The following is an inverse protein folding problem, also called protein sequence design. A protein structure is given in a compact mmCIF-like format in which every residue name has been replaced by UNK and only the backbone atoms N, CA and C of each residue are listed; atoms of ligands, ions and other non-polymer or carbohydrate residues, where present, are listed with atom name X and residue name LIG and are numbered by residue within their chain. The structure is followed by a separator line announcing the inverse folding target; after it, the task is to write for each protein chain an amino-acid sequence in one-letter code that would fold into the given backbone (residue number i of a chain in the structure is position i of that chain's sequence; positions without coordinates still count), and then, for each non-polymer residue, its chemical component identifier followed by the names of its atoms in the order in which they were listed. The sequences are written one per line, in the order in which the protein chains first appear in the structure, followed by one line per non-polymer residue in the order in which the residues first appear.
data_IF_244907834173
#
_entry.id   IF_244907834173
#
_cell.length_a   1.000
_cell.length_b   1.000
_cell.length_c   1.000
_cell.angle_alpha   90.00
_cell.angle_beta   90.00
_cell.angle_gamma   90.00
#
_symmetry.space_group_name_H-M   'P 1'
#
loop_
_entity.id
_entity.type
_entity.pdbx_description
1 polymer ?
#
# COMPACT_ATOMS: atom_id res chain seq x y z
N UNK A 1 -7.74 16.19 -15.21
CA UNK A 1 -8.97 15.68 -16.61
C UNK A 1 -9.80 15.08 -15.97
N UNK A 2 -11.23 14.81 -16.24
CA UNK A 2 -11.78 13.79 -15.64
C UNK A 2 -11.90 12.68 -16.70
N UNK A 3 -11.11 13.18 -17.42
CA UNK A 3 -11.03 11.80 -19.08
C UNK A 3 -9.73 11.38 -18.92
N UNK A 4 -9.05 11.47 -17.54
CA UNK A 4 -7.69 11.10 -17.30
C UNK A 4 -8.31 9.81 -16.15
N UNK A 5 -9.37 9.78 -15.44
CA UNK A 5 -9.95 8.76 -14.48
C UNK A 5 -10.31 7.58 -14.97
N UNK A 6 -9.70 6.64 -14.81
CA UNK A 6 -10.63 5.23 -15.07
C UNK A 6 -11.35 4.51 -13.60
N UNK A 7 -12.35 4.63 -13.60
CA UNK A 7 -13.18 4.03 -12.18
C UNK A 7 -12.63 2.35 -12.55
N UNK A 8 -12.70 2.16 -11.20
CA UNK A 8 -12.71 0.33 -11.35
C UNK A 8 -13.50 -0.20 -9.82
N UNK A 9 -13.53 -1.31 -9.79
CA UNK A 9 -14.13 -2.23 -8.54
C UNK A 9 -13.53 -1.86 -7.74
N UNK A 10 -12.86 -0.79 -6.78
CA UNK A 10 -11.92 -0.72 -5.97
C UNK A 10 -10.30 -0.67 -6.51
N UNK A 11 -9.45 -0.33 -6.02
CA UNK A 11 -7.98 -0.51 -7.02
C UNK A 11 -7.11 -1.55 -6.90
N UNK A 12 -7.49 -3.08 -6.16
CA UNK A 12 -7.18 -4.08 -5.95
C UNK A 12 -7.71 -4.47 -8.04
N UNK A 13 -9.19 -4.26 -8.16
CA UNK A 13 -9.00 -4.09 -9.92
C UNK A 13 -8.40 -3.35 -10.90
N UNK A 14 -7.61 -2.26 -10.57
CA UNK A 14 -6.68 -1.69 -11.13
C UNK A 14 -5.30 -2.25 -11.00
N UNK A 15 -4.87 -3.00 -9.92
CA UNK A 15 -3.74 -3.61 -9.68
C UNK A 15 -3.65 -5.01 -10.60
N UNK A 16 -4.48 -5.43 -10.70
CA UNK A 16 -5.06 -6.87 -11.59
C UNK A 16 -4.97 -6.36 -12.59
N UNK A 17 -5.85 -5.42 -13.92
CA UNK A 17 -5.35 -4.76 -14.93
C UNK A 17 -4.35 -4.59 -15.19
N UNK A 18 -3.71 -3.48 -14.56
CA UNK A 18 -1.96 -3.31 -14.59
C UNK A 18 -1.34 -4.62 -14.84
N UNK A 19 -1.47 -5.88 -13.79
CA UNK A 19 -0.66 -6.68 -13.98
C UNK A 19 -0.95 -7.40 -15.27
N UNK A 20 -2.28 -7.73 -15.21
CA UNK A 20 -2.67 -8.36 -16.92
C UNK A 20 -1.68 -7.77 -18.11
N UNK A 21 -1.62 -6.23 -18.17
CA UNK A 21 -0.99 -5.67 -19.73
C UNK A 21 0.44 -5.55 -19.67
N UNK A 22 1.21 -5.53 -18.39
CA UNK A 22 2.00 -5.42 -18.16
C UNK A 22 3.03 -6.73 -17.87
N UNK A 23 2.69 -7.96 -16.84
CA UNK A 23 3.59 -9.13 -16.71
C UNK A 23 3.39 -10.35 -17.67
N UNK A 24 4.35 -11.00 -18.40
CA UNK A 24 4.49 -12.30 -18.28
C UNK A 24 4.98 -13.34 -17.62
N UNK A 25 5.18 -14.27 -18.08
CA UNK A 25 5.44 -15.52 -17.06
C UNK A 25 7.02 -15.25 -16.56
N UNK A 26 7.50 -14.57 -15.54
CA UNK A 26 8.88 -14.71 -14.94
C UNK A 26 9.43 -13.06 -15.21
N UNK A 27 8.65 -12.22 -15.63
CA UNK A 27 9.03 -10.81 -15.77
C UNK A 27 9.29 -10.29 -13.90
N UNK A 28 9.78 -9.38 -14.42
CA UNK A 28 10.20 -8.64 -12.66
C UNK A 28 9.08 -7.91 -11.92
N UNK A 29 9.01 -7.52 -10.81
CA UNK A 29 8.02 -6.34 -10.22
C UNK A 29 9.09 -5.99 -9.13
N UNK A 30 9.19 -4.96 -9.53
CA UNK A 30 9.97 -4.17 -8.40
C UNK A 30 8.85 -4.10 -6.72
N UNK A 31 9.19 -4.36 -6.03
CA UNK A 31 8.49 -4.16 -4.73
C UNK A 31 9.02 -3.44 -2.89
N UNK A 32 8.28 -2.87 -2.24
CA UNK A 32 8.86 -2.42 -0.99
C UNK A 32 8.66 -3.50 -0.23
N UNK A 33 9.87 -3.65 0.61
CA UNK A 33 10.43 -4.43 1.57
C UNK A 33 10.09 -4.50 2.92
N UNK A 34 8.69 -4.26 3.65
CA UNK A 34 7.46 -5.22 3.38
C UNK A 34 6.74 -4.82 2.33
N UNK A 35 5.93 -5.85 1.64
CA UNK A 35 5.21 -5.18 0.89
C UNK A 35 3.44 -5.28 0.93
N UNK A 36 2.62 -4.86 0.55
CA UNK A 36 1.15 -5.38 0.80
C UNK A 36 0.87 -6.90 -0.48
N UNK A 37 0.16 -7.57 1.61
CA UNK A 37 -0.08 -9.05 0.55
C UNK A 37 -1.27 -8.84 -0.47
N UNK A 38 -2.08 -8.15 -0.76
CA UNK A 38 -2.70 -7.97 -1.78
C UNK A 38 -2.13 -8.05 -3.09
N UNK A 39 -1.48 -6.90 -3.27
CA UNK A 39 -0.47 -7.00 -4.43
C UNK A 39 0.52 -8.14 -4.61
N UNK A 40 1.49 -8.54 -3.67
CA UNK A 40 2.29 -9.80 -4.12
C UNK A 40 1.82 -11.03 -4.51
N UNK A 41 -0.19 -10.85 -3.85
CA UNK A 41 -0.61 -12.56 -4.13
C UNK A 41 -0.72 -12.28 -6.10
N UNK A 42 -1.82 -10.72 -6.19
CA UNK A 42 -1.88 -10.53 -7.60
C UNK A 42 -0.85 -10.86 -8.86
N UNK A 43 0.23 -9.98 -8.27
CA UNK A 43 1.73 -10.24 -9.26
C UNK A 43 2.33 -12.11 -8.97
N UNK A 44 1.70 -12.66 -7.78
CA UNK A 44 2.23 -13.99 -8.14
C UNK A 44 1.00 -15.14 -8.98
N UNK A 45 0.20 -14.50 -8.68
CA UNK A 45 -1.08 -15.02 -10.04
C UNK A 45 -0.45 -14.85 -10.88
N UNK A 46 0.03 -13.74 -11.94
CA UNK A 46 0.71 -13.94 -13.40
C UNK A 46 1.83 -13.88 -13.37
N UNK A 47 2.72 -15.04 -12.41
CA UNK A 47 4.40 -15.30 -12.16
C UNK A 47 5.04 -14.23 -12.75
N UNK A 48 5.00 -13.65 -11.95
CA UNK A 48 5.96 -12.67 -11.83
C UNK A 48 6.87 -12.53 -10.28
N UNK A 49 8.05 -12.82 -10.78
CA UNK A 49 9.19 -12.73 -9.80
C UNK A 49 9.07 -11.34 -9.29
N UNK A 50 8.81 -11.47 -7.77
CA UNK A 50 9.00 -10.11 -7.27
C UNK A 50 10.47 -9.78 -6.41
N UNK A 51 11.06 -8.86 -6.49
CA UNK A 51 12.08 -8.35 -5.93
C UNK A 51 11.86 -7.37 -5.36
N UNK A 52 12.38 -7.58 -4.02
CA UNK A 52 12.08 -6.66 -2.72
C UNK A 52 12.94 -5.19 -2.84
N UNK A 53 12.87 -4.17 -2.87
CA UNK A 53 13.95 -3.11 -2.27
C UNK A 53 13.91 -2.36 -0.72
N UNK A 54 15.49 -2.50 -0.53
CA UNK A 54 15.27 -2.01 0.63
C UNK A 54 14.56 -0.70 0.92
N UNK A 55 13.91 -1.32 2.35
CA UNK A 55 13.24 0.43 3.16
C UNK A 55 14.13 0.62 4.06
N UNK A 56 13.72 1.49 4.88
CA UNK A 56 14.04 2.06 6.47
C UNK A 56 13.31 2.85 7.10
N UNK A 57 13.39 3.76 7.99
CA UNK A 57 12.27 4.21 9.31
C UNK A 57 11.78 5.45 7.94
N UNK A 58 12.43 5.66 6.80
CA UNK A 58 11.42 6.72 5.93
C UNK A 58 10.92 6.30 4.76
N UNK A 59 10.76 4.56 4.56
CA UNK A 59 10.57 3.51 3.19
C UNK A 59 11.43 3.47 2.63
N UNK A 60 11.20 3.27 1.30
CA UNK A 60 11.87 2.85 0.69
C UNK A 60 13.25 3.63 -0.19
N UNK A 61 14.31 2.99 0.26
CA UNK A 61 15.76 3.55 -0.05
C UNK A 61 15.99 3.13 -1.23
N UNK A 62 16.82 5.20 -1.66
CA UNK A 62 16.86 4.82 -3.55
C UNK A 62 18.50 4.28 -3.90
N UNK A 63 18.85 4.06 -2.93
CA UNK A 63 20.41 3.46 -2.93
C UNK A 63 19.64 1.65 -3.29
N UNK A 64 18.90 1.40 -2.16
CA UNK A 64 18.32 -0.19 -2.41
C UNK A 64 17.64 -0.15 -4.31
N UNK A 65 17.09 0.83 -4.49
CA UNK A 65 16.40 1.01 -5.84
C UNK A 65 17.19 0.85 -6.89
N UNK A 66 18.47 1.12 -6.79
CA UNK A 66 19.53 1.58 -7.35
C UNK A 66 20.21 0.04 -7.42
N UNK A 67 20.19 -0.93 -6.37
CA UNK A 67 20.77 -2.15 -6.23
C UNK A 67 19.98 -2.87 -7.15
N UNK A 68 18.91 -2.86 -6.69
CA UNK A 68 17.85 -4.15 -6.83
C UNK A 68 18.06 -4.13 -8.66
N UNK A 69 17.32 -2.64 -9.11
CA UNK A 69 17.65 -2.72 -10.42
C UNK A 69 18.84 -3.06 -11.25
N UNK A 70 19.85 -2.81 -11.16
CA UNK A 70 20.87 -3.45 -11.25
C UNK A 70 21.14 -4.74 -11.11
N UNK A 71 21.26 -5.15 -10.21
CA UNK A 71 20.70 -6.85 -10.02
C UNK A 71 19.98 -7.81 -11.19
N UNK A 72 19.03 -6.93 -10.68
CA UNK A 72 17.61 -7.60 -12.06
C UNK A 72 18.27 -7.47 -13.19
N UNK A 73 18.86 -6.52 -13.89
CA UNK A 73 19.13 -6.24 -15.44
C UNK A 73 20.44 -7.40 -15.98
N UNK A 74 21.17 -7.44 -14.37
CA UNK A 74 22.62 -8.53 -14.46
C UNK A 74 22.10 -9.82 -14.94
N UNK A 75 20.87 -9.90 -14.11
CA UNK A 75 19.95 -11.33 -13.82
C UNK A 75 19.30 -11.74 -15.81
N UNK A 76 19.44 -10.37 -16.30
CA UNK A 76 19.05 -10.51 -17.89
C UNK A 76 17.17 -10.76 -18.06
N UNK A 77 16.86 -10.32 -17.15
CA UNK A 77 15.17 -9.86 -16.89
C UNK A 77 14.76 -8.71 -16.91
N UNK A 78 13.48 -8.77 -17.23
CA UNK A 78 12.64 -7.67 -17.87
C UNK A 78 11.77 -6.98 -16.26
N UNK A 79 11.94 -5.64 -16.02
CA UNK A 79 11.39 -4.96 -15.19
C UNK A 79 10.87 -4.35 -15.76
N UNK A 80 9.24 -4.51 -15.24
CA UNK A 80 8.06 -3.96 -15.39
C UNK A 80 7.59 -2.85 -14.91
N UNK A 81 7.23 -2.80 -13.66
CA UNK A 81 7.13 -1.26 -12.45
C UNK A 81 7.77 -1.53 -11.39
N UNK A 82 7.92 -0.23 -11.14
CA UNK A 82 7.79 -0.54 -9.60
C UNK A 82 6.45 -0.43 -8.53
N UNK A 83 6.28 -1.73 -7.81
CA UNK A 83 5.43 -0.76 -7.13
C UNK A 83 5.56 -0.24 -5.81
N UNK A 84 4.28 0.37 -4.89
CA UNK A 84 4.60 1.22 -3.55
C UNK A 84 3.33 1.59 -3.07
N UNK A 85 3.74 1.72 -2.14
CA UNK A 85 2.82 2.70 -1.04
C UNK A 85 3.21 3.99 -0.61
N UNK A 86 3.56 5.50 -1.14
CA UNK A 86 4.24 6.06 -0.46
C UNK A 86 3.27 6.83 0.80
N UNK A 87 2.17 6.52 1.17
CA UNK A 87 1.74 6.86 2.41
C UNK A 87 0.77 6.09 3.20
N UNK A 88 1.69 6.22 4.14
CA UNK A 88 1.25 5.24 5.59
C UNK A 88 1.15 3.82 5.21
N UNK A 89 2.26 3.53 4.64
CA UNK A 89 2.29 2.34 3.89
C UNK A 89 1.64 1.27 4.66
N UNK A 90 1.26 0.13 3.77
CA UNK A 90 0.99 -1.28 4.46
C UNK A 90 1.87 -2.33 4.22
N UNK A 91 2.50 -2.69 5.27
CA UNK A 91 2.30 -2.86 6.64
C UNK A 91 3.29 -1.93 7.36
N UNK A 92 3.95 -1.26 6.99
CA UNK A 92 4.91 -0.59 7.77
C UNK A 92 3.90 0.77 8.36
N UNK A 93 3.31 1.37 8.06
CA UNK A 93 2.49 2.30 8.35
C UNK A 93 3.59 3.92 8.06
N UNK A 94 4.46 3.87 7.36
CA UNK A 94 5.84 4.64 7.00
C UNK A 94 4.82 5.75 6.16
N UNK A 95 5.58 6.52 5.79
CA UNK A 95 5.48 8.12 5.51
C UNK A 95 6.26 8.79 4.29
N UNK A 96 6.22 8.00 3.18
CA UNK A 96 7.46 8.65 2.06
C UNK A 96 7.82 10.07 2.22
N UNK A 97 8.85 10.20 2.63
CA UNK A 97 9.05 12.30 2.51
C UNK A 97 9.03 12.68 0.52
N UNK A 98 8.93 13.60 0.65
CA UNK A 98 8.54 14.32 -0.81
C UNK A 98 10.30 14.33 -1.49
N UNK A 99 11.33 14.54 -0.69
CA UNK A 99 12.44 14.72 -1.84
C UNK A 99 12.72 12.84 -1.95
N UNK A 100 12.35 11.69 -1.10
CA UNK A 100 12.77 10.99 -1.45
C UNK A 100 11.83 10.30 -2.87
N UNK A 101 10.69 11.05 -2.68
CA UNK A 101 9.37 10.39 -4.17
C UNK A 101 10.06 11.11 -5.25
N UNK A 102 10.66 12.51 -5.75
CA UNK A 102 11.64 12.92 -6.72
C UNK A 102 12.71 12.41 -6.69
N UNK A 103 13.73 11.70 -5.49
CA UNK A 103 14.79 11.08 -6.12
C UNK A 103 14.29 9.50 -7.00
N UNK A 104 13.63 9.10 -6.10
CA UNK A 104 12.93 7.73 -6.70
C UNK A 104 12.02 7.87 -8.19
N UNK A 105 11.28 8.95 -8.30
CA UNK A 105 10.93 8.95 -9.75
C UNK A 105 12.02 9.20 -10.82
N UNK A 106 13.31 10.18 -10.45
CA UNK A 106 14.64 10.54 -11.14
C UNK A 106 14.56 9.37 -11.56
N UNK A 107 15.22 7.86 -10.52
CA UNK A 107 15.65 6.37 -10.82
C UNK A 107 14.96 5.99 -12.03
N UNK A 108 13.50 5.88 -11.81
CA UNK A 108 12.38 5.35 -12.30
C UNK A 108 12.94 5.53 -13.87
N UNK A 109 12.51 7.11 -13.75
CA UNK A 109 12.47 7.82 -15.40
C UNK A 109 13.65 7.84 -16.01
N UNK A 110 14.74 7.50 -15.55
CA UNK A 110 16.07 7.31 -15.99
C UNK A 110 16.27 5.61 -16.64
N UNK A 111 15.89 4.89 -15.97
CA UNK A 111 15.64 3.79 -16.50
C UNK A 111 14.82 3.30 -17.17
N UNK A 112 13.72 4.24 -17.38
CA UNK A 112 12.53 3.66 -18.25
C UNK A 112 11.20 2.62 -17.50
N UNK A 113 11.40 3.05 -16.24
CA UNK A 113 10.95 2.06 -15.48
C UNK A 113 8.81 2.87 -15.09
N UNK A 114 7.99 2.26 -15.07
CA UNK A 114 7.00 2.71 -14.89
C UNK A 114 6.90 2.79 -12.72
N UNK A 115 6.33 3.95 -12.61
CA UNK A 115 5.67 3.69 -10.92
C UNK A 115 4.49 3.42 -10.85
N UNK A 116 4.26 2.28 -10.14
CA UNK A 116 2.58 1.87 -9.57
C UNK A 116 2.52 2.74 -7.96
N UNK A 117 1.62 3.94 -8.41
CA UNK A 117 1.46 4.61 -6.61
C UNK A 117 0.14 4.37 -6.20
N UNK A 118 0.32 3.30 -5.24
CA UNK A 118 -1.06 3.00 -4.25
C UNK A 118 -1.45 3.56 -3.86
N UNK A 119 -2.31 4.61 -3.30
CA UNK A 119 -2.70 5.39 -2.45
C UNK A 119 -3.84 5.20 -1.41
N UNK A 120 -4.37 4.00 -0.87
CA UNK A 120 -5.53 4.22 0.04
C UNK A 120 -5.62 4.92 1.16
N UNK A 121 -4.18 5.20 1.75
CA UNK A 121 -4.47 6.01 3.03
C UNK A 121 -3.84 7.85 2.88
N UNK A 122 -3.80 8.35 1.70
CA UNK A 122 -3.47 9.45 1.76
C UNK A 122 -4.05 10.83 2.33
N UNK A 123 -5.44 10.56 2.60
CA UNK A 123 -6.26 11.12 3.52
C UNK A 123 -6.23 11.12 4.95
N UNK A 124 -5.90 9.68 4.97
CA UNK A 124 -5.69 9.43 6.57
C UNK A 124 -4.04 9.91 7.54
N UNK A 125 -4.01 10.95 7.19
CA UNK A 125 -2.93 11.62 8.42
C UNK A 125 -3.39 12.34 9.60
N UNK A 126 -2.66 11.83 10.32
CA UNK A 126 -3.52 12.80 11.42
C UNK A 126 -2.54 13.85 12.54
N UNK A 127 -1.35 13.70 11.91
CA UNK A 127 -0.43 15.14 12.17
C UNK A 127 -0.12 16.24 11.22
N UNK A 128 -0.24 16.18 9.96
CA UNK A 128 0.03 16.97 9.12
C UNK A 128 -0.61 16.00 7.68
N UNK A 129 -0.85 17.01 6.91
CA UNK A 129 -1.33 16.18 5.04
C UNK A 129 -0.14 15.55 4.73
N UNK A 130 -0.41 14.40 4.12
CA UNK A 130 0.68 13.42 2.82
C UNK A 130 1.37 14.60 2.04
N UNK A 131 2.50 14.45 1.62
CA UNK A 131 3.00 15.25 0.57
C UNK A 131 2.31 14.71 -0.72
N UNK A 132 2.32 15.65 -1.31
CA UNK A 132 1.75 15.35 -2.78
C UNK A 132 1.88 13.46 -3.55
N UNK A 133 1.10 13.36 -4.15
CA UNK A 133 1.37 12.17 -4.95
C UNK A 133 2.74 12.29 -6.04
N UNK A 134 3.46 11.23 -6.59
CA UNK A 134 4.30 11.03 -7.19
C UNK A 134 3.77 10.93 -8.86
N UNK A 135 2.19 11.31 -9.05
CA UNK A 135 1.67 11.50 -10.34
C UNK A 135 1.62 12.91 -10.56
N UNK A 136 1.45 13.86 -9.58
CA UNK A 136 1.65 14.87 -9.61
C UNK A 136 3.28 15.73 -10.50
N UNK A 137 4.33 14.85 -10.16
CA UNK A 137 4.67 15.12 -10.70
C UNK A 137 5.72 14.73 -11.60
N UNK A 138 5.54 13.17 -12.32
CA UNK A 138 5.01 12.95 -13.45
C UNK A 138 3.99 12.07 -13.53
N UNK A 139 3.51 12.60 -14.76
CA UNK A 139 2.18 12.48 -15.23
C UNK A 139 2.10 11.19 -16.05
N UNK A 140 3.46 11.14 -16.50
CA UNK A 140 3.99 10.23 -17.93
C UNK A 140 4.35 8.78 -17.54
N UNK A 141 4.98 8.72 -15.91
CA UNK A 141 5.80 7.22 -15.87
C UNK A 141 4.88 6.93 -14.56
N UNK A 142 4.16 7.62 -14.09
CA UNK A 142 3.33 7.54 -13.07
C UNK A 142 1.93 6.93 -13.11
N UNK A 143 1.23 5.32 -12.73
CA UNK A 143 0.34 4.92 -13.06
C UNK A 143 0.00 5.47 -11.32
N UNK A 144 -0.95 5.80 -10.83
CA UNK A 144 -1.86 6.37 -9.72
C UNK A 144 -2.48 5.55 -9.56
N UNK A 145 -2.98 4.98 -8.09
CA UNK A 145 -4.42 4.13 -7.65
C UNK A 145 -4.81 4.56 -6.49
N UNK A 146 -6.33 4.60 -6.25
CA UNK A 146 -7.01 5.56 -5.52
C UNK A 146 -8.13 4.73 -5.15
N UNK A 147 -8.73 4.76 -3.83
CA UNK A 147 -9.62 4.19 -3.36
C UNK A 147 -10.72 4.63 -2.45
N UNK A 148 -11.69 4.40 -2.69
CA UNK A 148 -12.54 5.22 -1.58
C UNK A 148 -13.00 4.11 -0.04
N UNK A 149 -12.05 2.76 -0.32
CA UNK A 149 -12.36 1.94 0.79
C UNK A 149 -12.31 2.26 2.21
N UNK A 150 -11.38 3.27 2.13
CA UNK A 150 -10.61 3.47 3.54
C UNK A 150 -11.22 4.96 3.91
N UNK A 151 -11.77 5.78 3.29
CA UNK A 151 -12.28 6.54 3.22
C UNK A 151 -13.34 7.25 3.26
N UNK A 152 -14.76 6.62 2.97
CA UNK A 152 -15.90 6.45 2.54
C UNK A 152 -16.21 4.95 2.89
N UNK A 153 -16.51 4.14 2.35
CA UNK A 153 -16.78 2.57 2.87
C UNK A 153 -16.02 1.63 1.66
N UNK A 154 -15.72 0.22 2.73
CA UNK A 154 -15.41 -0.48 1.72
C UNK A 154 -16.11 -1.10 0.59
N UNK A 155 -17.28 -1.81 1.30
CA UNK A 155 -18.42 -2.42 0.98
C UNK A 155 -19.06 -1.92 -0.60
N UNK A 156 -18.42 -0.52 -0.93
CA UNK A 156 -19.18 -0.07 -2.19
C UNK A 156 -18.01 -0.05 -3.10
N UNK A 157 -17.07 -0.63 -3.00
CA UNK A 157 -16.01 -1.21 -4.21
C UNK A 157 -15.91 -0.41 -5.39
N UNK A 158 -15.27 1.23 -5.03
CA UNK A 158 -15.08 2.04 -5.90
C UNK A 158 -13.82 2.50 -5.62
N UNK A 159 -13.26 2.52 -6.79
CA UNK A 159 -11.41 2.60 -7.17
C UNK A 159 -11.48 3.44 -8.10
N UNK A 160 -9.82 3.95 -8.75
CA UNK A 160 -10.17 4.52 -9.95
C UNK A 160 -8.23 4.80 -9.80
N UNK A 161 -7.89 4.55 -11.33
CA UNK A 161 -6.83 4.91 -11.85
C UNK A 161 -6.69 6.11 -12.38
N UNK A 162 -5.33 7.26 -12.14
CA UNK A 162 -4.92 7.73 -13.59
C UNK A 162 -3.94 7.17 -13.74
N UNK A 163 -3.84 7.27 -15.17
CA UNK A 163 -2.69 6.72 -16.19
C UNK A 163 -1.94 7.47 -16.87
N UNK A 164 -0.88 6.99 -17.49
CA UNK A 164 -0.27 7.94 -18.85
C UNK A 164 -1.21 7.70 -19.80
N UNK A 165 -1.11 8.64 -20.88
CA UNK A 165 -1.89 8.50 -22.09
C UNK A 165 -1.89 7.13 -22.76
N UNK A 166 -0.50 6.73 -22.79
CA UNK A 166 -0.21 5.63 -23.47
C UNK A 166 -0.89 4.32 -23.76
N UNK A 167 -0.85 4.57 -21.71
CA UNK A 167 -2.03 3.00 -21.08
C UNK A 167 -3.78 2.98 -21.34
N UNK A 168 -3.73 3.91 -21.72
CA UNK A 168 -5.79 4.31 -21.15
C UNK A 168 -6.09 3.81 -21.95
N UNK A 169 -5.93 3.66 -23.11
CA UNK A 169 -7.01 2.40 -24.52
C UNK A 169 -6.61 0.99 -23.77
N UNK A 170 -5.66 0.55 -24.05
CA UNK A 170 -5.49 -1.20 -23.28
C UNK A 170 -6.06 -1.11 -21.79
N UNK A 171 -5.80 -0.19 -20.69
CA UNK A 171 -6.73 -0.47 -19.89
C UNK A 171 -7.74 -0.53 -19.69
N UNK A 172 -8.81 0.33 -20.38
CA UNK A 172 -10.03 0.20 -20.88
C UNK A 172 -10.40 -0.75 -21.94
N UNK A 173 -9.63 -1.37 -22.92
CA UNK A 173 -10.46 -2.49 -23.41
C UNK A 173 -10.14 -3.95 -22.38
N UNK A 174 -9.00 -3.74 -21.47
CA UNK A 174 -9.02 -5.09 -20.24
C UNK A 174 -9.94 -5.08 -19.38
N UNK A 175 -10.46 -3.66 -18.90
CA UNK A 175 -11.36 -3.65 -18.11
C UNK A 175 -12.60 -4.10 -18.66
N UNK A 176 -13.43 -3.66 -19.63
CA UNK A 176 -14.62 -4.01 -20.44
C UNK A 176 -14.64 -5.36 -20.80
N UNK A 177 -13.01 -6.16 -20.91
CA UNK A 177 -13.39 -7.50 -21.21
C UNK A 177 -13.41 -8.44 -20.02
N UNK A 178 -13.02 -7.55 -18.54
CA UNK A 178 -12.98 -8.11 -17.35
C UNK A 178 -14.79 -7.99 -16.54
N UNK A 179 -15.34 -7.11 -16.54
CA UNK A 179 -16.23 -6.43 -15.97
C UNK A 179 -17.49 -5.49 -16.92
N UNK A 180 -17.19 -5.79 -17.92
CA UNK A 180 -17.91 -4.72 -18.88
C UNK A 180 -17.67 -3.15 -18.27
N UNK A 181 -18.51 -2.77 -16.65
CA UNK A 181 -18.38 -1.76 -16.34
C UNK A 181 -18.69 -1.94 -15.02
N UNK A 182 -18.08 -0.99 -14.08
CA UNK A 182 -17.93 -0.75 -12.49
C UNK A 182 -19.30 -0.33 -12.58
N UNK A 183 -19.44 -1.05 -10.77
CA UNK A 183 -21.45 -0.78 -10.85
C UNK A 183 -21.77 0.58 -10.68
N UNK A 184 -22.42 1.56 -11.18
CA UNK A 184 -22.98 2.69 -11.58
C UNK A 184 -23.76 3.00 -10.31
N UNK A 185 -24.39 2.03 -9.52
CA UNK A 185 -25.41 2.22 -8.54
C UNK A 185 -24.26 3.01 -7.53
N UNK A 186 -22.81 2.10 -7.13
CA UNK A 186 -21.97 2.47 -5.96
C UNK A 186 -21.16 3.33 -6.56
N UNK A 187 -21.27 4.14 -7.53
CA UNK A 187 -20.65 5.02 -8.18
C UNK A 187 -21.51 6.46 -7.70
N UNK A 188 -22.88 6.47 -8.34
CA UNK A 188 -23.91 7.76 -8.11
C UNK A 188 -24.15 7.90 -6.60
N UNK A 189 -23.98 6.67 -5.86
CA UNK A 189 -24.05 6.79 -4.05
C UNK A 189 -23.02 7.58 -3.62
N UNK A 190 -21.79 7.25 -4.42
CA UNK A 190 -20.70 8.39 -3.56
C UNK A 190 -20.54 9.53 -4.37
N UNK A 191 -20.72 9.52 -5.83
CA UNK A 191 -20.41 11.10 -6.25
C UNK A 191 -21.79 12.12 -5.56
N UNK A 192 -23.34 11.39 -5.18
CA UNK A 192 -24.33 12.19 -4.51
C UNK A 192 -24.00 12.20 -2.89
N UNK A 193 -22.96 11.59 -2.49
CA UNK A 193 -22.30 11.78 -0.83
C UNK A 193 -21.19 12.90 -1.02
N UNK A 194 -20.95 12.73 -1.37
CA UNK A 194 -19.14 13.67 -2.08
C UNK A 194 -20.26 15.07 -2.65
N UNK A 195 -21.24 15.28 -3.29
CA UNK A 195 -21.37 16.47 -3.03
C UNK A 195 -22.37 16.76 -2.29
N UNK A 196 -22.94 15.83 -1.19
CA UNK A 196 -23.77 16.76 -0.82
C UNK A 196 -24.08 16.62 0.80
N UNK A 197 -22.90 16.09 1.11
CA UNK A 197 -22.27 15.63 2.59
C UNK A 197 -20.89 16.53 2.88
N UNK A 198 -20.60 16.70 4.34
CA UNK A 198 -19.34 17.28 4.67
C UNK A 198 -18.37 16.17 4.84
N UNK A 199 -17.91 16.25 3.47
CA UNK A 199 -16.89 13.90 3.63
C UNK A 199 -15.79 14.81 4.35
N UNK A 200 -15.06 16.11 4.05
CA UNK A 200 -13.56 16.01 4.71
C UNK A 200 -13.67 16.42 6.09
N UNK A 201 -15.19 16.95 6.79
CA UNK A 201 -14.93 16.66 8.23
C UNK A 201 -15.30 15.35 8.60
N UNK A 202 -15.88 14.53 8.20
CA UNK A 202 -16.04 12.97 8.19
C UNK A 202 -14.33 12.65 8.31
N UNK A 203 -13.64 12.90 7.14
CA UNK A 203 -12.18 12.19 7.46
C UNK A 203 -11.69 12.99 8.07
N UNK A 204 -11.56 14.07 8.74
CA UNK A 204 -11.07 14.75 9.68
C UNK A 204 -11.27 14.16 11.19
N UNK A 205 -13.14 13.24 11.46
CA UNK A 205 -12.82 13.06 12.25
C UNK A 205 -12.43 11.63 12.62
N UNK A 206 -12.47 10.77 11.64
CA UNK A 206 -11.83 9.94 11.53
C UNK A 206 -10.40 9.60 11.72
N UNK A 207 -9.63 10.21 11.42
CA UNK A 207 -8.26 10.94 11.37
C UNK A 207 -8.17 11.07 13.12
N UNK A 208 -8.97 11.92 13.92
CA UNK A 208 -8.73 11.73 15.18
C UNK A 208 -9.34 10.68 15.94
N UNK A 209 -10.43 9.88 15.79
CA UNK A 209 -10.64 9.14 16.04
C UNK A 209 -9.35 7.77 16.01
N UNK A 210 -8.78 7.37 14.67
CA UNK A 210 -7.55 6.46 14.54
C UNK A 210 -6.46 6.97 14.85
N UNK A 211 -6.23 8.64 15.50
CA UNK A 211 -4.99 8.74 16.33
C UNK A 211 -5.20 8.39 17.66
N UNK A 212 -6.22 8.58 18.37
CA UNK A 212 -6.35 7.89 19.66
C UNK A 212 -6.34 6.62 19.92
N UNK A 213 -7.05 5.73 19.02
CA UNK A 213 -6.20 4.59 18.98
C UNK A 213 -4.62 4.24 18.29
N UNK A 214 -4.18 4.47 17.73
CA UNK A 214 -2.54 4.68 17.64
C UNK A 214 -1.76 4.74 18.57
N UNK A 215 -2.41 5.90 19.52
CA UNK A 215 -1.35 6.40 20.57
C UNK A 215 -1.66 5.28 21.64
N UNK A 216 -3.15 4.85 22.09
CA UNK A 216 -3.11 3.59 22.69
C UNK A 216 -2.38 2.45 22.60
N UNK A 217 -2.43 2.20 20.90
CA UNK A 217 -1.86 0.72 20.31
C UNK A 217 -0.17 1.16 21.09
N UNK A 218 0.78 2.56 20.63
CA UNK A 218 2.02 2.74 21.10
C UNK A 218 2.08 2.26 22.44
N UNK A 219 1.30 3.26 23.23
CA UNK A 219 1.53 2.99 24.89
C UNK A 219 1.13 1.85 25.44
N UNK A 220 0.44 0.74 24.62
CA UNK A 220 0.65 -0.35 25.14
C UNK A 220 1.97 -1.75 24.72
N UNK A 221 2.61 -0.90 23.56
CA UNK A 221 3.75 -1.58 23.11
C UNK A 221 5.07 -1.57 23.94
N UNK A 222 5.19 0.18 24.19
CA UNK A 222 5.90 0.69 25.05
C UNK A 222 6.08 0.18 26.42
N UNK A 223 4.56 -0.29 26.58
CA UNK A 223 4.64 -0.69 28.07
C UNK A 223 4.73 -2.48 28.33
N UNK A 224 4.10 -3.24 27.24
CA UNK A 224 4.38 -4.67 27.45
C UNK A 224 5.10 -5.35 26.99
N UNK A 225 5.79 -4.98 25.68
CA UNK A 225 6.71 -5.29 24.67
C UNK A 225 8.09 -5.67 25.24
N UNK A 226 8.76 -7.07 24.77
CA UNK A 226 10.27 -6.52 25.06
C UNK A 226 11.27 -5.42 24.63
N UNK A 227 12.13 -5.26 25.86
CA UNK A 227 12.97 -4.07 25.11
C UNK A 227 13.76 -4.49 23.67
N UNK A 228 13.75 -5.80 23.32
CA UNK A 228 14.38 -6.34 22.08
C UNK A 228 13.27 -5.78 21.35
N UNK A 229 12.25 -5.67 21.00
CA UNK A 229 10.99 -5.45 19.88
C UNK A 229 11.37 -4.21 19.48
N UNK A 230 11.07 -4.09 17.93
CA UNK A 230 11.14 -2.21 17.73
C UNK A 230 9.93 -2.51 16.86
N UNK A 231 9.80 -1.15 16.87
CA UNK A 231 7.86 -0.72 16.10
C UNK A 231 7.97 0.35 15.32
N UNK A 232 7.28 0.28 13.95
CA UNK A 232 7.43 1.62 13.88
C UNK A 232 6.18 2.59 14.43
N UNK A 233 6.05 4.17 14.28
CA UNK A 233 5.74 5.12 14.94
C UNK A 233 5.04 5.69 13.68
N UNK A 234 3.83 5.23 13.37
CA UNK A 234 2.89 6.32 12.19
C UNK A 234 2.36 7.52 12.32
N UNK A 235 2.43 8.08 11.40
CA UNK A 235 1.68 9.52 11.30
C UNK A 235 0.21 9.19 10.85
N UNK A 236 0.01 8.11 10.82
CA UNK A 236 -1.33 7.91 9.52
C UNK A 236 -2.11 6.76 9.50
N UNK A 237 -2.55 5.99 8.48
CA UNK A 237 -3.36 4.99 8.25
C UNK A 237 -3.56 4.16 9.06
N UNK A 238 -3.11 2.58 9.44
CA UNK A 238 -3.82 1.55 9.87
C UNK A 238 -3.25 0.75 10.25
N UNK A 239 -1.88 1.10 10.83
CA UNK A 239 -0.69 -0.25 11.02
C UNK A 239 0.15 0.17 11.51
N UNK A 240 1.13 -0.61 12.73
CA UNK A 240 2.31 -0.71 13.21
C UNK A 240 2.66 -2.07 12.79
N UNK A 241 4.06 -1.56 12.01
CA UNK A 241 5.20 -2.77 12.27
C UNK A 241 5.61 -3.13 13.09
N UNK A 242 6.12 -4.24 14.06
CA UNK A 242 6.46 -4.73 14.49
C UNK A 242 7.05 -5.68 14.43
N UNK A 243 8.83 -5.49 14.79
CA UNK A 243 9.89 -6.48 14.64
C UNK A 243 10.49 -7.03 16.01
N UNK A 244 10.41 -8.60 16.42
CA UNK A 244 10.52 -9.43 17.36
C UNK A 244 12.27 -9.46 17.31
N UNK A 245 12.93 -10.20 17.90
CA UNK A 245 14.07 -10.86 17.59
C UNK A 245 14.24 -12.05 16.91
N UNK A 246 15.02 -12.07 15.79
CA UNK A 246 15.08 -13.68 15.09
C UNK A 246 14.78 -14.82 15.11
N UNK A 247 14.83 -14.96 16.64
CA UNK A 247 14.40 -16.66 16.98
C UNK A 247 12.78 -16.71 17.20
N UNK A 248 12.22 -15.88 17.11
CA UNK A 248 10.58 -15.55 17.08
C UNK A 248 9.70 -15.75 15.80
N UNK A 249 9.48 -16.82 15.61
CA UNK A 249 8.57 -17.15 14.56
C UNK A 249 7.44 -16.62 14.76
N UNK A 250 6.96 -15.56 13.84
CA UNK A 250 5.45 -15.29 14.41
C UNK A 250 4.29 -15.51 14.02
N UNK A 251 3.87 -16.72 12.91
CA UNK A 251 3.72 -17.58 12.38
C UNK A 251 2.89 -18.80 13.42
N UNK A 252 3.83 -19.00 14.03
CA UNK A 252 4.11 -20.52 14.68
C UNK A 252 4.14 -19.97 16.00
N UNK A 253 3.69 -18.41 16.61
CA UNK A 253 3.51 -17.83 17.70
C UNK A 253 1.32 -17.64 17.39
N UNK A 254 1.30 -17.17 16.12
CA UNK A 254 0.16 -16.80 16.16
C UNK A 254 -1.39 -17.78 16.68
N UNK A 255 -1.06 -19.16 16.76
CA UNK A 255 -2.06 -20.02 17.80
C UNK A 255 -2.07 -19.46 18.96
N UNK A 256 -0.89 -19.39 19.60
CA UNK A 256 -0.73 -19.17 21.15
C UNK A 256 -1.45 -17.77 21.37
N UNK A 257 -1.20 -16.56 20.28
CA UNK A 257 -1.93 -15.40 20.78
C UNK A 257 -3.60 -15.43 19.77
N UNK A 258 -4.26 -16.09 19.30
CA UNK A 258 -5.44 -16.07 19.04
C UNK A 258 -6.31 -16.61 20.38
N UNK A 259 -5.64 -17.95 20.95
CA UNK A 259 -6.01 -18.15 22.46
C UNK A 259 -6.16 -16.95 23.79
N UNK A 260 -5.07 -16.50 23.23
CA UNK A 260 -5.06 -15.11 24.28
C UNK A 260 -5.96 -13.94 23.57
N UNK A 261 -6.73 -14.15 22.51
CA UNK A 261 -7.78 -12.79 22.07
C UNK A 261 -7.13 -12.27 21.19
N UNK A 262 -5.96 -12.09 20.74
CA UNK A 262 -4.73 -11.14 20.28
C UNK A 262 -4.51 -11.47 18.79
N UNK A 263 -5.28 -10.80 17.82
CA UNK A 263 -4.92 -11.34 16.53
C UNK A 263 -4.06 -10.12 15.47
N UNK A 264 -2.61 -10.52 15.34
CA UNK A 264 -2.07 -10.07 14.41
C UNK A 264 -1.99 -10.46 12.65
N UNK A 265 -1.26 -9.93 11.68
CA UNK A 265 -0.61 -10.95 10.60
C UNK A 265 1.05 -11.38 10.57
N UNK A 266 1.17 -12.32 10.90
CA UNK A 266 2.35 -12.41 10.42
C UNK A 266 2.95 -12.27 9.20
N UNK A 267 4.93 -11.42 9.84
CA UNK A 267 5.70 -10.85 8.44
C UNK A 267 5.66 -10.84 7.32
N UNK A 268 5.93 -13.19 7.33
CA UNK A 268 6.12 -13.50 6.62
C UNK A 268 5.11 -13.15 5.06
N UNK A 269 3.65 -12.91 4.78
CA UNK A 269 2.83 -12.89 4.71
C UNK A 269 2.96 -11.29 3.92
N UNK A 270 4.15 -10.44 3.96
CA UNK A 270 4.21 -9.30 3.43
C UNK A 270 5.61 -9.60 2.26
N UNK A 271 6.31 -10.62 2.25
CA UNK A 271 7.23 -10.55 1.80
C UNK A 271 7.14 -11.64 0.59
N UNK A 272 7.34 -11.59 -0.82
CA UNK A 272 7.23 -12.96 -1.87
C UNK A 272 7.82 -13.63 -1.53
N UNK A 273 9.04 -14.18 -0.81
CA UNK A 273 9.65 -15.40 -0.77
C UNK A 273 9.66 -15.76 0.60
N UNK A 274 8.91 -15.08 1.63
CA UNK A 274 8.83 -15.37 3.23
C UNK A 274 9.60 -15.28 3.83
N UNK A 275 10.35 -14.06 3.73
CA UNK A 275 11.27 -13.12 4.59
C UNK A 275 10.21 -12.74 5.79
N UNK A 276 11.00 -12.37 6.75
CA UNK A 276 10.32 -11.69 8.30
C UNK A 276 9.92 -12.57 8.89
N UNK A 277 9.80 -13.69 8.94
CA UNK A 277 9.05 -14.66 10.06
C UNK A 277 8.80 -14.16 11.36
N UNK A 278 9.97 -12.93 12.29
CA UNK A 278 9.85 -12.61 13.26
C UNK A 278 9.13 -10.89 13.29
N UNK A 279 8.78 -11.15 12.52
CA UNK A 279 7.88 -9.61 11.80
C UNK A 279 6.43 -9.70 12.27
N UNK A 280 5.92 -8.81 12.80
CA UNK A 280 4.43 -8.89 12.56
C UNK A 280 3.68 -7.39 12.05
N UNK A 281 2.58 -7.22 11.53
CA UNK A 281 1.71 -6.36 11.33
C UNK A 281 0.44 -6.30 12.47
N UNK A 282 0.36 -5.27 13.21
CA UNK A 282 -0.83 -4.75 14.21
C UNK A 282 -1.99 -4.11 13.18
N UNK A 283 -2.54 -3.99 13.60
CA UNK A 283 -3.91 -2.67 13.48
C UNK A 283 -4.79 -2.21 14.44
N UNK A 284 -4.88 -1.08 14.23
CA UNK A 284 -5.72 -0.18 15.35
C UNK A 284 -6.83 0.58 14.79
N UNK A 285 -7.07 -0.06 13.80
CA UNK A 285 -8.46 0.68 13.20
C UNK A 285 -9.73 0.51 13.10
N UNK A 286 -10.18 -1.18 13.99
CA UNK A 286 -11.38 -1.49 14.49
C UNK A 286 -11.45 -1.14 16.09
N UNK A 287 -10.59 -1.97 17.15
CA UNK A 287 -11.01 -1.93 18.04
C UNK A 287 -11.02 -0.36 18.74
N UNK A 288 -11.69 -0.62 19.86
CA UNK A 288 -11.69 0.93 21.03
C UNK A 288 -10.12 0.90 21.63
N UNK A 289 -9.89 2.07 22.53
CA UNK A 289 -8.54 2.16 22.83
C UNK A 289 -7.93 1.15 24.64
N UNK A 290 -9.18 1.07 24.60
CA UNK A 290 -9.66 0.24 25.93
C UNK A 290 -9.18 -1.51 25.84
N UNK A 291 -9.87 -1.65 24.24
CA UNK A 291 -9.71 -2.93 23.46
C UNK A 291 -7.94 -3.31 23.39
N UNK A 292 -7.49 -2.34 23.10
CA UNK A 292 -6.31 -1.97 22.32
C UNK A 292 -5.38 -2.38 23.98
N UNK A 293 -5.53 -1.79 25.03
CA UNK A 293 -4.68 -2.16 26.24
C UNK A 293 -4.75 -3.36 27.10
N UNK A 294 -5.99 -4.08 26.81
CA UNK A 294 -6.29 -5.36 27.13
C UNK A 294 -5.18 -6.48 26.92
#
# INVERSE_FOLDING_TARGET
NPDDVLVTTGSQQALDLISRIFIDPGDVVLAEAPSYVGALGTFHQYEAKVVHVETDDLGLVPDGLRAAIKSVRESGRKIKFLYMIPNYQNPSGVLLPAERRTEILNIARKEGIFVVEDNPYGLLGFDKPSPNAMRAEDSENVIYLGSFSKTIAPGMRVGWALVPPSLKEKLIIASESSILCPSNFSQLTISSYLADQPWRDQIASFCDLYKVRRDAMLESLDEYFPVTAKWTKPGGGFYVWVTLPEEIDTKALMPKAIVAKVAYVPGTAFYADGFGSWSMRLSYCYPTPERIRE
#
